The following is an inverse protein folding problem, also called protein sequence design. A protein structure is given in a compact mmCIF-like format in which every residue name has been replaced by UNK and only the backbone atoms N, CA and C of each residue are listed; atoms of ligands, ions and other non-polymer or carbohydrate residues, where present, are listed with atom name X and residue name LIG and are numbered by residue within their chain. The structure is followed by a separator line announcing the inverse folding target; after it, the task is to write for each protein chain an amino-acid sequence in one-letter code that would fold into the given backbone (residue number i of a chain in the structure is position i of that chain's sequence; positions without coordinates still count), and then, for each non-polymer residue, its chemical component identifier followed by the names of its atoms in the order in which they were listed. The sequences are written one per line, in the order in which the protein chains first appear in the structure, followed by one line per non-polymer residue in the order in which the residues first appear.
data_IF_740430992768
#
_entry.id   IF_740430992768
#
_cell.length_a   1.000
_cell.length_b   1.000
_cell.length_c   1.000
_cell.angle_alpha   90.00
_cell.angle_beta   90.00
_cell.angle_gamma   90.00
#
_symmetry.space_group_name_H-M   'P 1'
#
loop_
_entity.id
_entity.type
_entity.pdbx_description
1 polymer ?
#
# COMPACT_ATOMS: atom_id res chain seq x y z
N UNK A 1 42.92 10.46 1.07
CA UNK A 1 41.99 10.56 0.47
C UNK A 1 40.48 9.93 0.58
N UNK A 2 39.72 10.04 1.62
CA UNK A 2 38.94 8.83 2.11
C UNK A 2 37.78 8.38 1.02
N UNK A 3 37.54 9.31 0.58
CA UNK A 3 36.62 8.72 -0.45
C UNK A 3 36.79 7.97 -1.63
N UNK A 4 37.83 7.53 -1.52
CA UNK A 4 38.63 6.26 -2.72
C UNK A 4 38.92 5.04 -1.96
N UNK A 5 38.58 5.18 0.01
CA UNK A 5 38.55 4.12 0.14
C UNK A 5 37.37 3.18 0.89
N UNK A 6 36.48 4.20 0.71
CA UNK A 6 34.71 3.65 0.78
C UNK A 6 33.89 2.89 -0.13
N UNK A 7 34.72 3.66 -1.82
CA UNK A 7 34.06 2.93 -3.13
C UNK A 7 35.16 1.43 -3.10
N UNK A 8 36.11 0.90 -2.38
CA UNK A 8 36.57 -0.17 -2.48
C UNK A 8 35.69 -1.27 -1.49
N UNK A 9 34.68 -1.09 -0.89
CA UNK A 9 33.91 -1.57 0.00
C UNK A 9 31.87 -1.84 -0.41
N UNK A 10 32.46 -0.73 -1.56
CA UNK A 10 30.70 -0.87 -2.29
C UNK A 10 31.21 -1.70 -3.75
N UNK A 11 31.47 -2.96 -3.59
CA UNK A 11 31.20 -3.84 -4.55
C UNK A 11 29.71 -3.94 -4.33
N UNK A 12 28.96 -3.28 -5.44
CA UNK A 12 27.43 -3.88 -5.77
C UNK A 12 27.50 -4.32 -6.46
N UNK A 13 27.01 -6.14 -5.82
CA UNK A 13 26.89 -7.18 -7.49
C UNK A 13 25.62 -6.63 -7.56
N UNK A 14 25.68 -6.17 -9.43
CA UNK A 14 24.50 -5.66 -9.55
C UNK A 14 23.31 -6.90 -10.09
N UNK A 15 24.04 -8.26 -9.67
CA UNK A 15 23.17 -9.58 -10.37
C UNK A 15 22.30 -9.89 -9.13
N UNK A 16 22.37 -8.96 -8.02
CA UNK A 16 20.83 -9.48 -7.01
C UNK A 16 19.95 -8.58 -7.37
N UNK A 17 19.20 -7.78 -8.38
CA UNK A 17 18.36 -7.76 -8.89
C UNK A 17 18.03 -7.54 -9.86
N UNK A 18 18.23 -8.35 -10.74
CA UNK A 18 17.62 -8.96 -12.20
C UNK A 18 16.32 -10.04 -12.24
N UNK A 19 15.36 -9.51 -12.28
CA UNK A 19 14.37 -10.73 -12.82
C UNK A 19 15.00 -11.74 -13.63
N UNK A 20 15.31 -12.88 -12.45
CA UNK A 20 15.02 -14.58 -13.46
C UNK A 20 14.19 -14.30 -14.37
N UNK A 21 14.31 -14.10 -15.06
CA UNK A 21 13.39 -15.24 -16.31
C UNK A 21 12.87 -16.31 -16.22
N UNK A 22 11.34 -16.40 -15.30
CA UNK A 22 11.21 -18.03 -15.70
C UNK A 22 10.72 -18.84 -17.17
N UNK A 23 12.05 -19.95 -16.69
CA UNK A 23 11.73 -20.63 -18.38
C UNK A 23 10.38 -21.31 -18.04
N UNK A 24 9.68 -21.17 -19.02
CA UNK A 24 8.23 -22.17 -18.96
C UNK A 24 8.39 -24.01 -19.16
N UNK A 25 8.62 -24.62 -17.56
CA UNK A 25 8.62 -26.22 -17.79
C UNK A 25 6.87 -25.94 -18.03
N UNK A 26 6.32 -26.93 -19.45
CA UNK A 26 5.22 -27.69 -19.28
C UNK A 26 4.85 -28.87 -18.64
N UNK A 27 4.62 -29.03 -17.43
CA UNK A 27 3.91 -29.76 -16.84
C UNK A 27 2.68 -30.14 -16.56
N UNK A 28 2.08 -30.92 -17.16
CA UNK A 28 0.52 -30.94 -16.80
C UNK A 28 0.23 -31.40 -15.89
N UNK A 29 -0.07 -31.08 -14.55
CA UNK A 29 -0.80 -31.47 -13.18
C UNK A 29 -1.95 -31.23 -12.81
N UNK A 30 -2.71 -31.69 -12.37
CA UNK A 30 -4.20 -31.90 -11.90
C UNK A 30 -4.41 -30.82 -11.38
N UNK A 31 -5.56 -30.27 -11.62
CA UNK A 31 -5.96 -29.29 -10.75
C UNK A 31 -7.08 -29.50 -9.63
N UNK A 32 -6.26 -29.52 -8.45
CA UNK A 32 -7.32 -29.77 -7.39
C UNK A 32 -7.70 -28.61 -6.94
N UNK A 33 -8.73 -28.20 -7.21
CA UNK A 33 -9.62 -27.12 -6.55
C UNK A 33 -8.93 -27.02 -4.94
N UNK A 34 -8.00 -25.87 -5.34
CA UNK A 34 -7.37 -26.10 -3.49
C UNK A 34 -8.37 -25.32 -2.87
N UNK A 35 -9.84 -24.72 -2.32
CA UNK A 35 -10.29 -23.66 -1.13
C UNK A 35 -8.98 -22.60 -1.56
N UNK A 36 -9.51 -21.58 -1.75
CA UNK A 36 -8.75 -20.53 -1.58
C UNK A 36 -8.95 -20.35 0.22
N UNK A 37 -8.05 -20.69 1.08
CA UNK A 37 -7.28 -19.81 2.30
C UNK A 37 -7.35 -18.86 2.06
N UNK A 38 -8.13 -17.71 2.46
CA UNK A 38 -7.64 -16.45 2.45
C UNK A 38 -6.01 -15.72 3.21
N UNK A 39 -4.99 -16.29 3.11
CA UNK A 39 -3.62 -16.59 3.77
C UNK A 39 -3.32 -14.71 3.58
N UNK A 40 -3.81 -14.27 5.18
CA UNK A 40 -3.17 -12.87 5.05
C UNK A 40 -2.02 -13.06 5.81
N UNK A 41 -0.81 -12.49 5.92
CA UNK A 41 0.36 -12.21 6.62
C UNK A 41 0.19 -11.32 7.31
N UNK A 42 0.78 -11.53 8.44
CA UNK A 42 1.27 -10.23 9.22
C UNK A 42 2.48 -10.04 10.19
N UNK A 43 3.41 -9.68 9.30
CA UNK A 43 4.88 -9.17 9.80
C UNK A 43 4.93 -8.57 11.41
N UNK A 44 6.14 -9.21 12.06
CA UNK A 44 6.19 -8.60 13.19
C UNK A 44 6.93 -7.77 13.62
N UNK A 45 7.49 -7.20 12.35
CA UNK A 45 8.76 -5.81 12.96
C UNK A 45 7.95 -4.95 13.14
N UNK A 46 8.69 -3.67 13.28
CA UNK A 46 8.36 -2.36 13.78
C UNK A 46 7.21 -1.87 13.36
N UNK A 47 7.95 -1.79 11.40
CA UNK A 47 7.02 -0.92 10.35
C UNK A 47 6.58 -1.99 9.66
N UNK A 48 5.33 -2.34 10.39
CA UNK A 48 4.46 -3.17 9.47
C UNK A 48 3.71 -3.15 8.12
N UNK A 49 3.66 -1.87 7.86
CA UNK A 49 3.45 -1.55 6.41
C UNK A 49 4.86 -1.17 5.65
N UNK A 50 5.90 -0.71 6.11
CA UNK A 50 7.09 -1.31 5.02
C UNK A 50 7.32 -2.89 4.79
N UNK A 51 7.30 -3.66 5.57
CA UNK A 51 7.72 -5.00 5.82
C UNK A 51 6.20 -5.94 4.88
N UNK A 52 4.96 -5.24 4.59
CA UNK A 52 4.10 -5.93 4.43
C UNK A 52 4.49 -5.25 2.67
N UNK A 53 4.58 -4.19 1.98
CA UNK A 53 5.31 -3.70 0.87
C UNK A 53 6.54 -4.72 0.28
N UNK A 54 7.33 -5.03 1.36
CA UNK A 54 8.82 -5.90 1.00
C UNK A 54 8.16 -7.43 0.71
N UNK A 55 7.33 -8.15 1.12
CA UNK A 55 6.68 -9.34 1.14
C UNK A 55 6.01 -9.03 -0.44
N UNK A 56 5.26 -8.06 -0.58
CA UNK A 56 4.55 -7.91 -2.02
C UNK A 56 5.54 -7.77 -3.18
N UNK A 57 6.59 -7.18 -3.03
CA UNK A 57 7.72 -6.71 -3.92
C UNK A 57 8.75 -8.39 -4.06
N UNK A 58 8.98 -8.69 -3.03
CA UNK A 58 10.51 -9.58 -3.23
C UNK A 58 9.62 -10.96 -2.58
N UNK A 59 8.53 -11.05 -2.01
CA UNK A 59 7.69 -12.52 -1.77
C UNK A 59 8.00 -12.85 -0.72
N UNK A 60 7.58 -13.68 0.23
CA UNK A 60 7.30 -14.83 1.64
C UNK A 60 9.19 -15.95 1.59
N UNK A 61 9.40 -16.18 0.69
CA UNK A 61 10.78 -16.50 0.86
C UNK A 61 11.68 -15.78 0.94
N UNK A 62 11.99 -14.82 0.56
CA UNK A 62 12.86 -13.61 0.97
C UNK A 62 12.76 -13.42 2.35
N UNK A 63 11.55 -12.79 2.61
CA UNK A 63 11.32 -12.17 4.02
C UNK A 63 11.86 -13.22 4.81
N UNK A 64 11.18 -14.66 4.95
CA UNK A 64 11.58 -15.62 5.80
C UNK A 64 13.15 -16.04 5.32
N UNK A 65 13.81 -15.66 4.50
CA UNK A 65 15.59 -16.15 4.24
C UNK A 65 15.71 -14.60 5.51
N UNK A 66 15.36 -13.34 6.14
CA UNK A 66 15.60 -12.07 6.86
C UNK A 66 16.35 -13.10 8.07
N UNK A 67 17.40 -13.28 8.23
CA UNK A 67 17.66 -13.94 9.47
C UNK A 67 17.98 -12.56 10.99
N UNK A 68 17.66 -12.30 11.55
CA UNK A 68 18.17 -10.71 12.09
C UNK A 68 18.54 -9.66 11.96
N UNK A 69 18.41 -9.49 10.49
CA UNK A 69 18.88 -7.92 10.00
C UNK A 69 18.00 -7.34 9.15
N UNK A 70 16.63 -7.74 9.89
CA UNK A 70 15.54 -6.99 9.62
C UNK A 70 15.57 -5.44 9.46
N UNK A 71 16.34 -4.15 10.22
CA UNK A 71 17.13 -3.16 10.60
C UNK A 71 17.97 -2.55 9.23
N UNK A 72 18.82 -3.71 9.07
CA UNK A 72 19.77 -3.25 8.13
C UNK A 72 18.79 -3.03 6.84
N UNK A 73 18.23 -3.90 6.65
CA UNK A 73 17.35 -4.37 5.19
C UNK A 73 16.34 -3.12 4.95
N UNK A 74 16.10 -2.63 6.05
CA UNK A 74 14.38 -2.16 6.09
C UNK A 74 15.48 -0.27 5.62
N UNK A 75 16.51 -0.21 6.26
CA UNK A 75 17.24 1.11 6.28
C UNK A 75 18.02 1.34 4.92
N UNK A 76 18.26 -0.02 4.34
CA UNK A 76 19.07 0.20 3.28
C UNK A 76 18.05 0.56 1.83
N UNK A 77 17.13 -0.55 2.15
CA UNK A 77 16.04 -0.37 0.94
C UNK A 77 15.40 0.88 1.22
N UNK A 78 15.53 1.77 2.29
CA UNK A 78 14.96 3.32 2.50
C UNK A 78 15.83 4.29 1.76
N UNK A 79 17.25 4.29 1.79
CA UNK A 79 18.41 4.71 1.28
C UNK A 79 18.34 4.60 -0.11
N UNK A 80 18.13 3.43 -0.92
CA UNK A 80 17.90 3.12 -1.99
C UNK A 80 17.12 4.12 -2.61
N UNK A 81 15.70 3.83 -2.53
CA UNK A 81 14.70 4.92 -2.97
C UNK A 81 14.89 5.94 -2.95
N UNK A 82 15.60 6.84 -1.83
CA UNK A 82 15.79 8.32 -1.37
C UNK A 82 16.78 8.18 -2.58
N UNK A 83 17.83 7.53 -3.35
CA UNK A 83 18.98 7.45 -4.32
C UNK A 83 18.08 7.66 -5.52
N UNK A 84 17.03 7.02 -5.83
CA UNK A 84 16.23 7.11 -7.00
C UNK A 84 15.36 7.92 -7.01
N UNK A 85 14.78 8.87 -5.93
CA UNK A 85 14.14 9.75 -5.95
C UNK A 85 14.94 11.37 -6.03
N UNK A 86 16.06 10.95 -5.46
CA UNK A 86 17.11 12.20 -6.16
C UNK A 86 17.57 12.15 -7.05
N UNK A 87 17.89 10.94 -8.37
CA UNK A 87 18.11 10.80 -9.92
C UNK A 87 17.41 11.06 -10.84
N UNK A 88 15.67 10.71 -9.89
CA UNK A 88 14.92 11.28 -10.90
C UNK A 88 13.14 11.51 -10.15
N UNK A 89 13.06 12.71 -9.93
CA UNK A 89 11.63 12.53 -9.11
C UNK A 89 10.23 13.13 -10.06
N UNK A 90 10.81 12.90 -11.11
CA UNK A 90 9.29 13.00 -12.36
C UNK A 90 8.17 12.36 -11.66
N UNK A 91 8.42 10.81 -10.84
CA UNK A 91 7.04 9.89 -10.75
C UNK A 91 6.24 10.93 -9.26
N UNK A 92 6.92 11.50 -8.32
CA UNK A 92 6.59 12.31 -7.30
C UNK A 92 5.82 13.48 -7.94
N UNK A 93 6.36 14.45 -8.61
CA UNK A 93 5.41 15.69 -9.63
C UNK A 93 4.28 15.10 -10.22
N UNK A 94 4.38 13.77 -11.15
CA UNK A 94 3.56 13.65 -11.79
C UNK A 94 2.18 13.31 -10.84
N UNK A 95 2.17 12.42 -9.63
CA UNK A 95 1.73 11.83 -8.77
C UNK A 95 1.18 12.98 -7.37
N UNK A 96 1.68 14.26 -7.81
CA UNK A 96 1.64 15.23 -6.52
C UNK A 96 2.21 15.05 -5.42
N UNK A 97 3.06 13.94 -5.35
CA UNK A 97 3.58 14.11 -3.78
C UNK A 97 5.21 15.05 -3.56
N UNK A 98 4.70 15.53 -2.22
CA UNK A 98 6.04 16.11 -1.95
C UNK A 98 7.53 16.12 -1.72
N UNK A 99 8.47 16.21 -2.49
CA UNK A 99 9.72 15.42 -2.58
C UNK A 99 10.10 15.45 -1.11
N UNK A 100 10.32 17.22 -0.49
CA UNK A 100 11.15 16.93 0.84
C UNK A 100 10.69 16.71 1.52
N UNK A 101 9.21 15.92 2.09
CA UNK A 101 8.75 15.75 2.92
C UNK A 101 9.04 14.33 3.27
N UNK A 102 8.78 13.67 1.51
CA UNK A 102 9.38 12.43 1.42
C UNK A 102 10.65 11.89 1.85
N UNK A 103 11.56 12.93 1.46
CA UNK A 103 12.65 11.95 1.71
C UNK A 103 12.88 12.67 3.34
N UNK A 104 12.81 13.31 3.91
CA UNK A 104 12.65 14.01 5.45
C UNK A 104 11.90 12.13 5.93
N UNK A 105 11.07 11.91 5.64
CA UNK A 105 10.21 10.87 6.15
C UNK A 105 11.04 9.65 6.22
N UNK A 106 11.28 9.14 5.05
CA UNK A 106 12.13 8.00 4.81
C UNK A 106 12.98 7.74 5.41
N UNK A 107 13.79 8.96 5.39
CA UNK A 107 15.49 9.33 6.43
C UNK A 107 15.22 8.95 7.96
N UNK A 108 14.12 9.77 8.17
CA UNK A 108 14.14 9.70 10.32
C UNK A 108 13.25 8.97 10.51
N UNK A 109 12.01 8.67 9.71
CA UNK A 109 10.97 7.99 10.34
C UNK A 109 11.22 6.44 10.70
N UNK A 110 10.79 6.16 11.92
CA UNK A 110 10.65 4.83 12.05
C UNK A 110 9.65 3.89 11.65
N UNK A 111 8.70 4.72 10.82
CA UNK A 111 7.60 3.77 10.09
C UNK A 111 7.35 4.70 9.09
N UNK A 112 7.14 3.59 7.80
CA UNK A 112 6.80 4.50 6.59
C UNK A 112 5.20 4.79 7.21
N UNK A 113 4.66 6.41 6.03
CA UNK A 113 3.51 6.92 5.67
C UNK A 113 2.89 6.48 4.74
N UNK A 114 1.77 6.34 4.52
CA UNK A 114 0.68 5.71 3.50
C UNK A 114 1.08 6.79 2.41
N UNK A 115 1.82 7.39 2.43
CA UNK A 115 2.36 8.88 0.94
C UNK A 115 3.66 8.19 0.84
N UNK A 116 4.59 7.73 1.72
CA UNK A 116 6.39 6.94 1.40
C UNK A 116 5.54 5.76 0.73
N UNK A 117 4.81 4.77 1.32
CA UNK A 117 4.13 3.32 0.38
C UNK A 117 3.81 3.59 -0.49
N UNK A 118 2.94 4.50 -1.26
CA UNK A 118 2.92 5.32 -2.46
C UNK A 118 3.98 5.21 -2.94
N UNK A 119 4.88 5.98 -2.64
CA UNK A 119 6.52 6.47 -3.28
C UNK A 119 7.01 5.19 -3.59
N UNK A 120 7.21 4.35 -2.80
CA UNK A 120 7.59 2.65 -2.89
C UNK A 120 6.68 2.15 -4.05
N UNK A 121 6.01 1.74 -4.14
CA UNK A 121 5.01 1.26 -5.07
C UNK A 121 5.42 1.83 -6.88
N UNK A 122 5.00 3.48 -6.44
CA UNK A 122 5.90 3.91 -7.88
C UNK A 122 7.21 3.64 -8.50
N UNK A 123 8.53 3.40 -7.05
CA UNK A 123 9.53 3.76 -7.66
C UNK A 123 10.19 1.96 -8.17
N UNK A 124 8.95 0.75 -7.67
CA UNK A 124 9.08 -0.26 -7.50
C UNK A 124 8.09 -1.23 -8.81
N UNK A 125 7.39 -0.43 -9.42
CA UNK A 125 6.68 -0.52 -10.37
C UNK A 125 5.49 -1.68 -9.74
N UNK A 126 4.77 -1.60 -8.93
CA UNK A 126 3.93 -2.27 -8.27
C UNK A 126 2.60 -1.78 -8.20
N UNK A 127 1.74 -2.09 -7.21
CA UNK A 127 0.12 -1.88 -7.29
C UNK A 127 -0.39 -2.64 -6.11
N UNK A 128 -1.04 -1.77 -5.05
CA UNK A 128 -1.31 -2.42 -3.85
C UNK A 128 -2.63 -1.29 -3.89
N UNK A 129 -3.45 -2.01 -3.34
CA UNK A 129 -5.18 -1.49 -2.69
C UNK A 129 -4.80 -1.45 -1.30
N UNK A 130 -4.54 -0.60 -1.32
CA UNK A 130 -4.37 -0.17 0.93
C UNK A 130 -6.14 -0.10 1.29
N UNK A 131 -6.21 -0.60 2.16
CA UNK A 131 -7.84 -0.64 3.08
C UNK A 131 -7.72 -0.37 4.47
N UNK A 132 -8.32 0.23 4.78
CA UNK A 132 -8.44 1.35 6.32
C UNK A 132 -9.97 1.25 6.68
N UNK A 133 -10.38 0.87 7.65
CA UNK A 133 -11.62 0.44 8.00
C UNK A 133 -12.20 0.40 7.36
N UNK A 134 -13.22 0.79 6.71
CA UNK A 134 -14.25 1.26 5.11
C UNK A 134 -14.14 1.70 4.56
N UNK A 135 -12.60 2.09 3.78
CA UNK A 135 -12.07 2.75 2.71
C UNK A 135 -10.81 2.08 2.33
N UNK A 136 -10.87 2.81 0.70
CA UNK A 136 -9.46 1.95 0.25
C UNK A 136 -8.77 3.16 -0.38
N UNK A 137 -7.44 3.01 -0.61
CA UNK A 137 -6.92 3.76 -1.37
C UNK A 137 -6.33 2.77 -2.56
N UNK A 138 -6.04 2.99 -3.92
CA UNK A 138 -5.44 2.48 -5.34
C UNK A 138 -4.02 3.37 -4.74
N UNK A 139 -2.88 2.45 -4.40
CA UNK A 139 -1.51 2.95 -4.71
C UNK A 139 -0.91 2.43 -6.29
N UNK A 140 -0.87 2.99 -6.79
CA UNK A 140 -0.52 1.98 -8.83
C UNK A 140 1.05 2.67 -8.78
N UNK A 141 1.65 1.77 -8.98
CA UNK A 141 3.14 2.17 -9.59
C UNK A 141 3.48 1.27 -11.02
N UNK A 142 2.72 0.44 -11.11
CA UNK A 142 2.40 -0.39 -12.57
C UNK A 142 1.28 -0.44 -13.14
N UNK A 143 1.69 -1.40 -14.39
CA UNK A 143 0.37 -1.14 -15.65
C UNK A 143 -1.10 -1.47 -14.53
N UNK A 144 -1.62 -1.56 -15.44
CA UNK A 144 -3.57 -1.86 -15.14
C UNK A 144 -3.66 -3.58 -15.48
N UNK A 145 -2.80 -4.20 -16.17
CA UNK A 145 -2.68 -5.20 -16.20
C UNK A 145 -1.81 -6.56 -15.36
N UNK A 146 -0.85 -5.75 -14.53
CA UNK A 146 -0.06 -6.28 -13.42
C UNK A 146 -1.09 -6.53 -11.92
N UNK A 147 -0.31 -7.46 -11.64
CA UNK A 147 -1.14 -8.03 -10.31
C UNK A 147 -1.60 -7.04 -9.10
N UNK A 148 -2.61 -6.80 -8.59
CA UNK A 148 -2.84 -6.51 -7.15
C UNK A 148 -2.47 -7.46 -6.30
N UNK A 149 -1.41 -6.45 -5.14
CA UNK A 149 -1.78 -7.25 -3.73
C UNK A 149 -2.51 -6.15 -3.17
N UNK A 150 -2.50 -6.81 -2.02
CA UNK A 150 -4.09 -6.13 -0.81
C UNK A 150 -3.21 -5.94 0.53
N UNK A 151 -2.92 -4.63 1.43
CA UNK A 151 -2.72 -4.26 2.39
C UNK A 151 -3.61 -4.00 3.36
N UNK A 152 -4.18 -4.23 4.07
CA UNK A 152 -5.23 -4.20 5.21
C UNK A 152 -4.53 -3.64 6.28
N UNK A 153 -5.31 -2.19 6.83
CA UNK A 153 -4.54 -1.93 8.14
C UNK A 153 -5.97 -1.90 9.01
N UNK A 154 -5.89 -2.48 9.92
CA UNK A 154 -7.32 -2.73 10.98
C UNK A 154 -6.56 -2.40 12.53
N UNK A 155 -6.60 -1.11 12.33
CA UNK A 155 -5.99 -0.28 13.34
C UNK A 155 -4.74 -0.83 14.51
N UNK A 156 -4.55 -2.09 14.33
CA UNK A 156 -3.07 -2.15 14.89
C UNK A 156 -2.39 -3.39 14.24
N UNK A 157 -3.21 -3.84 13.19
CA UNK A 157 -2.87 -5.20 12.38
C UNK A 157 -3.16 -4.67 10.88
N UNK A 158 -1.70 -4.37 10.60
CA UNK A 158 -1.16 -4.42 9.43
C UNK A 158 -1.28 -6.01 8.48
N UNK A 159 -2.06 -6.53 7.72
CA UNK A 159 -1.34 -7.74 7.03
C UNK A 159 -1.91 -7.27 5.46
N UNK A 160 -1.04 -8.21 4.94
CA UNK A 160 -0.72 -7.95 3.77
C UNK A 160 -1.61 -9.54 2.21
N UNK A 161 -2.21 -9.34 1.64
CA UNK A 161 -2.04 -10.69 0.38
C UNK A 161 -2.21 -10.24 -1.06
N UNK A 162 -0.86 -11.11 -1.36
CA UNK A 162 -0.10 -11.14 -2.56
C UNK A 162 -0.48 -12.05 -3.63
N UNK A 163 -0.88 -11.23 -5.06
CA UNK A 163 -1.67 -11.64 -6.01
C UNK A 163 -2.97 -12.51 -6.19
N UNK A 164 -3.88 -11.08 -5.44
CA UNK A 164 -4.73 -11.29 -5.75
C UNK A 164 -5.74 -11.05 -6.96
N UNK A 165 -7.13 -11.78 -6.65
CA UNK A 165 -7.75 -12.30 -7.68
C UNK A 165 -8.26 -10.71 -8.35
N UNK A 166 -8.88 -10.29 -9.71
CA UNK A 166 -9.21 -9.39 -10.08
C UNK A 166 -10.62 -8.95 -9.39
N UNK A 167 -11.44 -10.41 -9.72
CA UNK A 167 -12.61 -10.46 -8.78
C UNK A 167 -12.78 -9.95 -7.70
N UNK A 168 -11.82 -10.10 -6.56
CA UNK A 168 -11.68 -9.56 -5.27
C UNK A 168 -11.65 -8.08 -4.87
N UNK A 169 -10.60 -7.47 -6.02
CA UNK A 169 -10.40 -6.08 -6.25
C UNK A 169 -11.61 -5.54 -6.67
N UNK A 170 -12.44 -5.55 -7.57
CA UNK A 170 -13.82 -5.63 -7.73
C UNK A 170 -14.95 -5.75 -7.07
N UNK A 171 -14.58 -6.74 -5.97
CA UNK A 171 -15.27 -6.76 -4.83
C UNK A 171 -15.36 -5.76 -3.52
N UNK A 172 -13.86 -5.31 -3.29
CA UNK A 172 -13.31 -4.19 -2.52
C UNK A 172 -13.67 -2.86 -3.24
N UNK A 173 -13.92 -2.88 -4.49
CA UNK A 173 -14.25 -1.36 -5.07
C UNK A 173 -15.71 -1.42 -4.83
N UNK A 174 -16.63 -2.49 -5.23
CA UNK A 174 -17.85 -2.32 -4.54
C UNK A 174 -18.43 -1.99 -3.40
N UNK A 175 -17.08 -2.55 -2.46
CA UNK A 175 -18.32 -2.48 -0.95
C UNK A 175 -17.25 -1.51 0.32
N UNK A 176 -16.11 -1.02 -0.23
CA UNK A 176 -15.13 0.29 0.77
C UNK A 176 -15.67 1.43 -0.50
N UNK A 177 -15.44 2.93 0.31
CA UNK A 177 -15.15 3.78 -0.34
C UNK A 177 -13.78 4.43 -0.34
N UNK A 178 -14.06 4.58 -1.72
CA UNK A 178 -12.28 5.11 -2.42
C UNK A 178 -12.17 6.28 -1.83
N UNK A 179 -10.95 6.64 -1.15
CA UNK A 179 -10.30 7.85 -0.33
C UNK A 179 -8.62 8.58 -1.61
N UNK A 180 -8.81 7.65 -2.38
CA UNK A 180 -7.72 7.64 -3.82
C UNK A 180 -7.56 9.56 -3.76
N UNK A 181 -8.65 10.10 -3.99
CA UNK A 181 -9.01 11.32 -4.19
C UNK A 181 -9.55 12.26 -2.80
N UNK A 182 -8.88 12.24 -1.95
CA UNK A 182 -9.16 12.43 -0.31
C UNK A 182 -10.43 12.78 -0.49
N UNK A 183 -11.23 12.59 0.94
CA UNK A 183 -12.44 12.93 1.39
C UNK A 183 -12.86 14.38 1.34
N UNK A 184 -13.49 14.90 0.36
CA UNK A 184 -13.73 17.06 0.68
C UNK A 184 -14.61 17.27 1.76
N UNK A 185 -14.46 18.75 1.78
CA UNK A 185 -14.76 19.45 3.25
C UNK A 185 -16.52 18.87 3.10
N UNK A 186 -16.90 19.62 4.33
CA UNK A 186 -18.91 19.08 4.40
C UNK A 186 -19.46 19.74 3.21
N UNK A 187 -18.19 21.41 2.56
CA UNK A 187 -19.35 22.31 2.06
C UNK A 187 -19.26 21.71 0.55
N UNK A 188 -18.43 20.87 0.38
CA UNK A 188 -18.33 20.58 -1.25
C UNK A 188 -19.71 19.22 -1.72
N UNK A 189 -19.75 18.82 -0.74
CA UNK A 189 -21.01 17.63 -0.94
C UNK A 189 -22.24 18.37 -1.16
N UNK A 190 -23.31 17.56 -1.60
CA UNK A 190 -25.00 17.72 -1.76
C UNK A 190 -25.03 16.81 -0.92
N UNK A 191 -26.34 16.95 0.33
CA UNK A 191 -27.15 16.17 0.98
C UNK A 191 -27.21 14.54 0.59
N UNK A 192 -27.69 14.83 -0.70
CA UNK A 192 -27.74 13.26 -1.21
C UNK A 192 -27.30 12.65 -1.56
N UNK A 193 -25.87 13.37 -2.25
CA UNK A 193 -24.66 12.29 -2.20
C UNK A 193 -23.93 11.99 -0.79
N UNK A 194 -24.18 12.68 0.27
CA UNK A 194 -23.85 11.92 1.66
C UNK A 194 -24.85 11.00 2.12
N UNK A 195 -25.79 11.12 1.38
CA UNK A 195 -26.77 10.33 2.28
C UNK A 195 -26.46 8.54 1.08
N UNK A 196 -26.06 8.48 -0.30
CA UNK A 196 -25.44 7.14 -0.51
C UNK A 196 -24.46 7.04 -0.47
N UNK A 197 -23.30 8.08 -0.06
CA UNK A 197 -22.17 7.64 0.45
C UNK A 197 -22.45 6.94 2.11
N UNK A 198 -23.56 6.93 2.82
CA UNK A 198 -23.57 6.70 4.08
C UNK A 198 -24.47 5.42 4.19
N UNK A 199 -25.32 5.15 3.14
CA UNK A 199 -26.26 3.79 2.95
C UNK A 199 -24.89 2.78 2.47
N UNK A 200 -23.79 3.08 1.10
CA UNK A 200 -22.70 2.42 0.78
C UNK A 200 -21.85 1.88 2.29
N UNK A 201 -21.99 2.74 3.19
CA UNK A 201 -20.92 2.54 4.01
C UNK A 201 -22.19 2.08 5.68
N UNK A 202 -23.29 1.40 4.92
CA UNK A 202 -24.23 1.32 5.82
C UNK A 202 -24.21 1.91 7.28
N UNK A 203 -24.17 3.10 6.88
CA UNK A 203 -24.79 4.34 8.15
C UNK A 203 -26.50 4.58 8.12
N UNK A 204 -26.89 4.35 8.97
CA UNK A 204 -28.10 4.91 9.17
C UNK A 204 -28.40 6.15 8.67
N UNK A 205 -29.28 6.37 8.08
CA UNK A 205 -29.59 7.34 7.01
C UNK A 205 -30.67 8.84 8.89
N UNK A 206 -31.02 7.94 9.70
CA UNK A 206 -31.69 8.11 11.13
C UNK A 206 -31.18 8.15 12.17
N UNK A 207 -31.56 9.34 13.20
CA UNK A 207 -30.72 9.47 14.19
C UNK A 207 -31.58 8.74 15.18
N UNK A 208 -31.02 8.53 16.48
CA UNK A 208 -31.78 7.70 17.72
C UNK A 208 -33.12 8.05 18.21
N UNK A 209 -33.91 9.22 17.52
CA UNK A 209 -35.39 9.64 17.76
C UNK A 209 -35.83 9.28 16.28
N UNK A 210 -35.72 8.79 15.48
CA UNK A 210 -35.89 8.15 14.12
C UNK A 210 -36.02 9.77 13.20
N UNK A 211 -35.79 10.51 13.38
CA UNK A 211 -35.53 11.71 12.19
C UNK A 211 -34.14 11.54 11.62
N UNK A 212 -34.11 12.29 10.52
CA UNK A 212 -33.38 11.78 9.28
C UNK A 212 -32.30 13.63 10.17
N UNK A 213 -31.27 12.54 9.41
CA UNK A 213 -29.47 13.08 10.36
C UNK A 213 -29.14 14.14 9.28
N UNK A 214 -28.85 15.51 9.83
CA UNK A 214 -28.72 16.72 8.91
C UNK A 214 -27.39 16.12 8.74
N UNK A 215 -26.87 17.16 7.35
CA UNK A 215 -25.64 17.30 5.84
C UNK A 215 -24.63 17.16 7.41
N UNK A 216 -24.23 17.97 8.33
CA UNK A 216 -22.68 18.23 8.94
C UNK A 216 -22.79 16.71 9.84
N UNK A 217 -24.12 16.19 10.28
CA UNK A 217 -23.79 14.56 11.15
C UNK A 217 -23.78 13.88 10.12
N UNK A 218 -24.62 13.63 9.06
CA UNK A 218 -23.92 12.26 8.35
C UNK A 218 -22.38 12.54 7.39
N UNK A 219 -21.71 13.92 7.56
CA UNK A 219 -20.49 13.96 7.35
C UNK A 219 -19.49 13.31 8.52
N UNK A 220 -19.67 13.62 9.65
CA UNK A 220 -18.85 13.70 10.84
C UNK A 220 -18.85 12.17 10.58
N UNK A 221 -20.22 11.34 10.75
CA UNK A 221 -20.45 9.94 10.75
C UNK A 221 -19.42 9.21 9.50
N UNK A 222 -19.80 9.82 8.65
CA UNK A 222 -18.91 9.02 7.73
C UNK A 222 -17.12 9.31 7.77
N UNK A 223 -17.12 10.53 8.00
CA UNK A 223 -15.50 10.77 8.19
C UNK A 223 -14.84 9.93 9.08
N UNK A 224 -15.52 9.74 10.34
CA UNK A 224 -15.34 8.84 11.66
C UNK A 224 -15.12 7.44 11.34
N UNK A 225 -15.52 6.98 9.91
CA UNK A 225 -15.80 5.40 9.43
C UNK A 225 -14.32 5.12 8.25
N UNK A 226 -14.25 6.46 7.70
CA UNK A 226 -12.83 6.70 6.65
C UNK A 226 -11.87 6.86 6.68
N UNK A 227 -11.91 7.65 7.92
CA UNK A 227 -10.53 8.52 8.13
C UNK A 227 -10.07 7.98 9.74
#
# INVERSE_FOLDING_TARGET
NIFNELNKYIIFNHNFFSPKKKEIINEKKNIQKKTIIDDYFIPNQKDKLFWCFFIVLKGMDEYNSIHKKYFQIENQFKMETISQINKNSSLLKENKIKKAATLVELANDTKISLSNLHVLCLYNRINIVYIYKQSYSILQGGEDDEPFSIIYNDYNKIKCQVNVSKDKINNIKKTFFNITNSFKSCSYYKLNELKEIAENLKIGLQNDKGKPKTKSHLYSNIQELIL
#
